data_IF_050680396693
#
_entry.id   IF_050680396693
#
_cell.length_a   1.000
_cell.length_b   1.000
_cell.length_c   1.000
_cell.angle_alpha   90.00
_cell.angle_beta   90.00
_cell.angle_gamma   90.00
#
_symmetry.space_group_name_H-M   'P 1'
#
loop_
_entity.id
_entity.type
_entity.pdbx_description
1 polymer ?
#
# COMPACT_ATOMS: atom_id res chain seq x y z
N UNK A 1 48.63 -38.92 -27.96
CA UNK A 1 47.93 -39.30 -26.81
C UNK A 1 47.47 -37.50 -26.50
N UNK A 2 46.21 -37.61 -26.37
CA UNK A 2 45.40 -36.60 -26.11
C UNK A 2 44.54 -37.20 -24.79
N UNK A 3 44.28 -36.89 -24.05
CA UNK A 3 43.16 -37.11 -22.92
C UNK A 3 42.01 -36.07 -23.33
N UNK A 4 40.98 -36.44 -23.97
CA UNK A 4 39.95 -35.53 -23.48
C UNK A 4 39.26 -35.88 -21.99
N UNK A 5 39.36 -34.73 -20.86
CA UNK A 5 38.20 -35.05 -20.03
C UNK A 5 36.67 -34.63 -20.42
N UNK A 6 36.02 -35.59 -19.89
CA UNK A 6 34.31 -35.11 -20.37
C UNK A 6 33.68 -34.60 -18.57
N UNK A 7 33.47 -33.15 -18.42
CA UNK A 7 33.06 -33.03 -17.24
C UNK A 7 31.41 -33.10 -17.17
N UNK A 8 31.25 -34.60 -16.43
CA UNK A 8 29.85 -35.12 -16.44
C UNK A 8 29.25 -33.88 -15.35
N UNK A 9 28.50 -33.35 -15.70
CA UNK A 9 27.53 -32.08 -14.80
C UNK A 9 26.82 -32.91 -14.33
N UNK A 10 26.76 -33.42 -13.10
CA UNK A 10 25.58 -34.44 -12.57
C UNK A 10 24.87 -33.14 -11.96
N UNK A 11 23.56 -33.42 -12.96
CA UNK A 11 22.31 -32.63 -12.31
C UNK A 11 21.76 -33.91 -10.95
N UNK A 12 21.93 -33.01 -10.33
CA UNK A 12 21.23 -33.70 -8.52
C UNK A 12 19.34 -33.44 -8.88
N UNK A 13 19.03 -34.37 -9.54
CA UNK A 13 16.99 -34.74 -9.71
C UNK A 13 16.75 -34.23 -8.28
N UNK A 14 16.36 -33.37 -7.99
CA UNK A 14 15.75 -33.02 -6.40
C UNK A 14 14.46 -33.63 -6.95
N UNK A 15 13.79 -35.18 -5.59
CA UNK A 15 12.15 -35.49 -6.19
C UNK A 15 11.74 -34.93 -5.45
N UNK A 16 10.66 -33.97 -6.62
CA UNK A 16 9.52 -33.83 -5.87
C UNK A 16 8.19 -34.23 -5.45
N UNK A 17 8.55 -34.76 -4.28
CA UNK A 17 7.68 -35.63 -3.31
C UNK A 17 6.50 -34.85 -2.90
N UNK A 18 6.26 -33.38 -3.27
CA UNK A 18 5.05 -32.48 -3.38
C UNK A 18 5.02 -31.51 -4.02
N UNK A 19 3.44 -31.64 -4.38
CA UNK A 19 3.18 -30.22 -5.54
C UNK A 19 3.33 -29.30 -5.00
N UNK A 20 4.45 -28.73 -5.23
CA UNK A 20 4.45 -27.21 -4.95
C UNK A 20 4.01 -26.32 -6.11
N UNK A 21 3.23 -25.30 -5.26
CA UNK A 21 2.46 -24.47 -6.48
C UNK A 21 3.62 -23.67 -7.05
N UNK A 22 3.63 -23.19 -8.27
CA UNK A 22 3.57 -22.45 -9.18
C UNK A 22 3.71 -21.04 -8.57
N UNK A 23 4.96 -20.18 -8.28
CA UNK A 23 4.43 -18.80 -8.07
C UNK A 23 3.91 -17.80 -9.35
N UNK A 24 2.64 -17.40 -9.20
CA UNK A 24 1.91 -16.85 -10.45
C UNK A 24 3.23 -15.50 -10.72
N UNK A 25 2.96 -15.16 -11.98
CA UNK A 25 3.93 -13.94 -12.68
C UNK A 25 2.89 -12.50 -12.11
N UNK A 26 4.64 -11.61 -11.56
CA UNK A 26 3.68 -10.62 -10.42
C UNK A 26 3.85 -11.07 -9.06
N UNK A 27 3.94 -11.96 -8.54
CA UNK A 27 4.06 -12.35 -7.31
C UNK A 27 4.51 -11.54 -6.30
N UNK A 28 5.55 -10.81 -7.18
CA UNK A 28 6.38 -9.72 -6.09
C UNK A 28 5.70 -8.52 -6.37
N UNK A 29 5.28 -7.94 -4.70
CA UNK A 29 5.19 -6.32 -4.73
C UNK A 29 6.15 -5.69 -4.10
N UNK A 30 5.90 -4.43 -4.09
CA UNK A 30 6.71 -3.15 -3.41
C UNK A 30 5.45 -2.19 -2.68
N UNK A 31 5.99 -1.88 -1.13
CA UNK A 31 5.04 -0.94 -0.91
C UNK A 31 5.91 0.57 -0.99
N UNK A 32 5.41 1.68 -1.01
CA UNK A 32 5.70 3.19 -0.75
C UNK A 32 4.65 3.43 0.24
N UNK A 33 5.08 4.04 1.29
CA UNK A 33 4.76 4.84 2.37
C UNK A 33 4.34 5.96 1.82
N UNK A 34 3.43 7.27 2.39
CA UNK A 34 3.42 8.31 1.90
C UNK A 34 4.77 8.96 2.00
N UNK A 35 5.32 10.09 0.95
CA UNK A 35 6.18 10.40 1.31
C UNK A 35 7.65 10.04 0.70
N UNK A 36 7.44 9.01 1.04
CA UNK A 36 9.01 8.39 0.14
C UNK A 36 9.06 7.75 -1.04
N UNK A 37 8.21 7.99 -1.53
CA UNK A 37 8.66 8.04 -3.63
C UNK A 37 8.47 9.79 -4.03
N UNK A 38 9.01 10.22 -5.03
CA UNK A 38 8.57 11.10 -6.11
C UNK A 38 7.85 10.40 -7.38
N UNK A 39 6.77 10.38 -7.28
CA UNK A 39 5.85 9.51 -8.61
C UNK A 39 6.14 9.93 -10.03
N UNK A 40 6.59 11.32 -10.37
CA UNK A 40 6.87 12.45 -11.49
C UNK A 40 8.53 12.43 -11.50
N UNK A 41 8.71 11.76 -10.81
CA UNK A 41 10.19 12.04 -11.09
C UNK A 41 10.59 11.13 -12.60
N UNK A 42 11.61 11.73 -13.21
CA UNK A 42 12.00 11.27 -14.19
C UNK A 42 12.58 10.04 -14.73
N UNK A 43 11.87 9.01 -15.35
CA UNK A 43 12.67 7.71 -15.28
C UNK A 43 11.58 6.45 -14.23
N UNK A 44 10.94 6.84 -13.50
CA UNK A 44 10.22 6.49 -12.76
C UNK A 44 8.92 5.21 -13.37
N UNK A 45 8.78 5.66 -14.32
CA UNK A 45 7.90 4.45 -15.13
C UNK A 45 8.34 3.79 -15.38
N UNK A 46 9.71 3.82 -16.15
CA UNK A 46 10.45 2.98 -17.11
C UNK A 46 11.44 1.90 -15.70
N UNK A 47 11.84 2.46 -14.61
CA UNK A 47 12.24 1.36 -13.74
C UNK A 47 11.32 0.91 -12.96
N UNK A 48 9.96 1.41 -12.59
CA UNK A 48 9.09 0.39 -12.06
C UNK A 48 8.84 -0.75 -12.67
N UNK A 49 8.48 -0.84 -14.20
CA UNK A 49 8.18 -1.55 -15.57
C UNK A 49 9.12 -2.47 -15.42
N UNK A 50 10.71 -1.83 -14.65
CA UNK A 50 12.03 -2.83 -15.29
C UNK A 50 12.12 -3.91 -13.90
N UNK A 51 11.53 -3.65 -12.88
CA UNK A 51 11.49 -4.70 -11.75
C UNK A 51 10.81 -5.65 -11.76
N UNK A 52 9.22 -5.69 -12.77
CA UNK A 52 8.46 -7.21 -12.82
C UNK A 52 7.98 -6.83 -11.66
N UNK A 53 7.29 -6.12 -11.21
CA UNK A 53 6.62 -5.88 -9.82
C UNK A 53 4.85 -6.06 -10.51
N UNK A 54 4.37 -7.35 -10.08
CA UNK A 54 2.52 -7.36 -10.18
C UNK A 54 1.67 -6.83 -8.92
N UNK A 55 2.44 -6.07 -8.14
CA UNK A 55 2.00 -5.14 -7.02
C UNK A 55 2.50 -3.56 -6.69
N UNK A 56 2.03 -2.88 -6.18
CA UNK A 56 2.89 -1.32 -5.59
C UNK A 56 1.90 -0.71 -4.97
N UNK A 57 1.54 -0.57 -3.45
CA UNK A 57 0.80 -0.16 -3.22
C UNK A 57 1.08 1.40 -2.58
N UNK A 58 0.23 2.03 -2.69
CA UNK A 58 0.00 3.64 -2.30
C UNK A 58 -1.33 3.96 -1.93
N UNK A 59 -1.26 5.30 -0.67
CA UNK A 59 0.10 5.82 -0.47
C UNK A 59 0.91 4.65 0.46
N UNK A 60 0.07 4.45 1.22
CA UNK A 60 0.78 3.80 2.11
C UNK A 60 1.41 4.06 3.30
N UNK A 61 1.29 3.05 4.43
CA UNK A 61 1.91 3.36 5.76
C UNK A 61 1.24 4.30 7.02
N UNK A 62 1.35 4.23 7.91
CA UNK A 62 0.49 5.04 8.61
C UNK A 62 0.39 6.07 8.48
N UNK A 63 1.48 6.92 8.21
CA UNK A 63 0.99 8.94 7.37
C UNK A 63 -0.22 8.55 6.40
N UNK A 64 -0.65 7.70 5.99
CA UNK A 64 -1.28 7.31 4.64
C UNK A 64 -3.10 7.49 5.62
N UNK A 65 -2.90 6.99 6.54
CA UNK A 65 -4.52 7.41 7.57
C UNK A 65 -4.84 8.87 7.52
N UNK A 66 -4.03 9.93 7.21
CA UNK A 66 -3.88 10.83 7.09
C UNK A 66 -3.82 11.72 5.69
N UNK A 67 -3.83 10.97 4.87
CA UNK A 67 -3.64 11.56 3.10
C UNK A 67 -4.83 12.72 2.69
N UNK A 68 -4.16 13.76 2.28
CA UNK A 68 -5.41 14.77 1.61
C UNK A 68 -5.26 14.48 0.07
N UNK A 69 -5.82 13.76 -0.46
CA UNK A 69 -4.82 13.00 -2.08
C UNK A 69 -5.34 14.49 -3.01
N UNK A 70 -6.05 15.11 -2.72
CA UNK A 70 -6.04 16.35 -3.91
C UNK A 70 -4.40 17.51 -3.69
N UNK A 71 -4.32 17.42 -2.50
CA UNK A 71 -3.16 18.01 -2.20
C UNK A 71 -1.63 17.14 -2.19
N UNK A 72 -1.85 15.56 -2.31
CA UNK A 72 -0.42 15.20 -2.75
C UNK A 72 0.06 15.15 -1.22
N UNK A 73 -0.73 15.45 0.10
CA UNK A 73 -0.32 15.33 1.11
C UNK A 73 -1.05 15.55 2.36
N UNK A 74 -0.36 15.33 3.94
CA UNK A 74 -1.46 14.85 4.70
C UNK A 74 -2.24 16.59 5.12
N UNK A 75 -3.34 15.96 5.78
CA UNK A 75 -4.25 16.99 6.20
C UNK A 75 -4.25 16.66 7.65
N UNK A 76 -4.05 17.40 8.49
CA UNK A 76 -3.83 17.58 10.10
C UNK A 76 -5.43 18.43 10.76
N UNK A 77 -6.25 18.00 10.84
CA UNK A 77 -7.31 18.82 12.00
C UNK A 77 -6.77 18.78 13.44
N UNK A 78 -5.76 20.22 13.43
CA UNK A 78 -5.66 20.84 14.71
C UNK A 78 -4.17 20.41 15.49
N UNK A 79 -3.55 21.06 15.69
CA UNK A 79 -1.89 20.38 16.22
C UNK A 79 -1.81 19.37 17.20
N UNK A 80 -3.21 19.29 18.46
CA UNK A 80 -2.94 18.39 19.09
C UNK A 80 -2.83 16.80 19.25
N UNK A 81 -3.58 15.93 17.54
CA UNK A 81 -4.28 15.09 17.39
C UNK A 81 -2.61 13.67 17.08
N UNK A 82 -0.82 14.59 16.67
CA UNK A 82 -0.45 13.55 16.29
C UNK A 82 1.24 14.03 16.67
N UNK A 83 1.41 13.62 18.14
CA UNK A 83 2.86 13.96 18.26
C UNK A 83 4.09 13.30 18.09
N UNK A 84 3.82 11.86 17.62
CA UNK A 84 4.26 10.92 16.49
C UNK A 84 4.68 11.34 15.38
N UNK A 85 3.49 11.52 14.74
CA UNK A 85 2.84 11.06 12.71
C UNK A 85 3.57 12.51 12.34
N UNK A 86 2.85 13.56 12.96
CA UNK A 86 3.11 14.92 12.72
C UNK A 86 4.37 15.40 13.01
N UNK A 87 5.20 14.68 13.84
CA UNK A 87 6.77 14.80 14.02
C UNK A 87 7.24 14.29 12.62
N UNK A 88 7.01 13.32 12.18
CA UNK A 88 7.84 12.54 10.92
C UNK A 88 7.56 13.02 9.66
N UNK A 89 5.89 13.74 9.24
CA UNK A 89 5.13 14.35 8.15
C UNK A 89 5.83 15.96 8.60
N UNK A 90 6.21 16.72 9.35
CA UNK A 90 6.39 17.88 9.69
C UNK A 90 8.04 17.98 8.65
N UNK A 91 8.81 17.12 9.27
CA UNK A 91 9.81 16.96 9.24
C UNK A 91 11.02 16.70 7.80
N UNK A 92 9.74 16.76 7.08
CA UNK A 92 10.32 16.27 5.12
C UNK A 92 9.98 17.02 4.59
N UNK A 93 10.49 18.14 4.41
CA UNK A 93 10.54 19.22 2.99
C UNK A 93 11.80 18.90 2.02
N UNK A 94 11.90 19.09 0.71
CA UNK A 94 10.62 19.35 -0.07
C UNK A 94 9.87 18.49 0.11
N UNK A 95 8.48 18.42 -0.37
CA UNK A 95 6.83 17.85 0.18
C UNK A 95 6.93 16.95 -2.08
N UNK A 96 6.90 15.91 -2.11
CA UNK A 96 7.19 15.67 -3.36
C UNK A 96 5.16 15.97 -3.69
N UNK A 97 4.74 15.54 -4.55
CA UNK A 97 3.02 15.90 -4.40
C UNK A 97 2.76 14.38 -5.08
N UNK A 98 1.93 13.65 -4.26
CA UNK A 98 1.66 12.49 -3.77
C UNK A 98 0.26 12.35 -4.27
N UNK A 99 -0.09 12.55 -5.77
CA UNK A 99 -1.54 12.81 -5.96
C UNK A 99 -1.53 11.48 -6.91
N UNK A 100 -3.36 11.12 -7.02
CA UNK A 100 -3.19 9.95 -7.57
C UNK A 100 -3.00 9.85 -9.10
N UNK A 101 -2.96 11.06 -9.58
CA UNK A 101 -2.27 11.20 -11.07
C UNK A 101 -1.21 10.82 -11.42
N UNK A 102 -0.17 11.22 -10.27
CA UNK A 102 1.49 10.93 -10.34
C UNK A 102 1.66 9.79 -10.41
N UNK A 103 0.89 9.11 -9.71
CA UNK A 103 0.76 7.21 -9.34
C UNK A 103 0.72 7.00 -9.92
N UNK A 104 -0.41 7.26 -10.94
CA UNK A 104 -0.48 6.41 -12.11
C UNK A 104 0.33 6.70 -13.57
N UNK A 105 1.16 7.60 -13.49
CA UNK A 105 1.98 7.94 -14.76
C UNK A 105 3.40 6.88 -13.88
N UNK A 106 3.62 6.64 -12.65
CA UNK A 106 4.69 5.88 -12.60
C UNK A 106 4.18 4.13 -12.91
N UNK A 107 2.53 4.08 -12.91
CA UNK A 107 2.12 2.69 -12.95
C UNK A 107 1.74 2.40 -14.39
N UNK A 108 2.11 3.57 -15.38
CA UNK A 108 1.50 3.23 -16.34
C UNK A 108 1.99 1.91 -17.20
N UNK A 109 3.04 1.46 -17.43
CA UNK A 109 3.21 0.09 -17.99
C UNK A 109 2.42 -1.00 -17.10
N UNK A 110 2.04 -1.19 -16.52
CA UNK A 110 0.85 -2.06 -15.48
C UNK A 110 -0.20 -1.10 -14.86
N UNK A 111 -1.31 -0.56 -15.62
CA UNK A 111 -2.14 0.14 -14.88
C UNK A 111 -3.29 -0.41 -13.54
N UNK A 112 -2.99 -1.77 -13.40
CA UNK A 112 -3.85 -2.58 -12.53
C UNK A 112 -3.09 -3.17 -11.33
N UNK A 113 -1.15 -2.75 -11.84
CA UNK A 113 -0.88 -2.95 -10.36
C UNK A 113 -0.64 -2.17 -9.05
N UNK A 114 -1.40 -1.10 -9.54
CA UNK A 114 -1.96 -0.29 -7.93
C UNK A 114 -2.71 -0.72 -6.85
N UNK A 115 -1.96 -0.94 -5.65
CA UNK A 115 -3.00 -1.38 -4.47
C UNK A 115 -3.36 0.22 -4.06
N UNK A 116 -4.49 0.67 -3.85
CA UNK A 116 -5.10 1.95 -3.56
C UNK A 116 -5.39 1.64 -2.00
N UNK A 117 -4.55 2.06 -1.10
CA UNK A 117 -5.24 2.32 0.45
C UNK A 117 -5.33 3.69 0.55
N UNK A 118 -7.12 3.20 1.15
CA UNK A 118 -7.97 4.28 1.43
C UNK A 118 -7.64 5.14 2.81
N UNK A 119 -8.20 6.02 3.09
CA UNK A 119 -7.70 7.16 4.23
C UNK A 119 -9.01 6.49 4.95
N UNK A 120 -9.49 5.61 6.50
CA UNK A 120 -10.29 5.46 7.35
C UNK A 120 -10.28 6.56 8.26
N UNK A 121 -9.79 7.45 8.39
CA UNK A 121 -9.81 7.69 9.90
C UNK A 121 -9.82 9.32 10.07
N UNK A 122 -9.33 10.02 8.22
CA UNK A 122 -9.31 11.51 8.64
C UNK A 122 -10.54 11.89 7.44
N UNK A 123 -10.65 10.64 6.50
CA UNK A 123 -11.44 11.20 5.30
C UNK A 123 -12.50 9.67 5.18
N UNK A 124 -13.48 11.00 4.74
CA UNK A 124 -15.04 9.53 3.78
C UNK A 124 -14.91 8.97 3.05
N UNK A 125 -16.04 8.21 2.90
CA UNK A 125 -16.26 7.65 1.46
C UNK A 125 -16.41 7.92 0.68
N UNK A 126 -17.17 9.03 0.80
CA UNK A 126 -17.23 10.10 -1.04
C UNK A 126 -15.94 10.54 -1.76
N UNK A 127 -15.36 11.45 -0.83
CA UNK A 127 -14.14 11.53 -0.57
C UNK A 127 -12.97 10.94 -1.21
N UNK A 128 -13.03 9.31 -0.46
CA UNK A 128 -12.03 8.31 -1.27
C UNK A 128 -12.56 8.05 -2.37
N UNK A 129 -13.67 7.52 -2.85
CA UNK A 129 -14.20 7.19 -3.76
C UNK A 129 -14.03 8.18 -5.11
N UNK A 130 -13.92 9.59 -4.87
CA UNK A 130 -13.53 10.62 -5.63
C UNK A 130 -12.09 10.41 -5.82
N UNK A 131 -11.29 10.38 -4.72
CA UNK A 131 -10.15 9.40 -4.95
C UNK A 131 -9.55 8.48 -6.05
N UNK A 132 -10.79 7.78 -5.86
CA UNK A 132 -10.62 6.30 -7.13
C UNK A 132 -10.99 6.77 -8.34
N UNK A 133 -12.06 7.57 -8.39
CA UNK A 133 -12.76 8.07 -9.75
C UNK A 133 -11.77 8.55 -10.68
N UNK A 134 -10.65 9.76 -10.26
CA UNK A 134 -9.93 10.58 -10.32
C UNK A 134 -8.60 10.00 -10.70
N UNK A 135 -8.44 8.52 -10.17
CA UNK A 135 -7.06 7.50 -10.17
C UNK A 135 -7.19 6.72 -11.92
N UNK A 136 -8.77 6.55 -11.76
CA UNK A 136 -9.19 6.03 -12.49
C UNK A 136 -9.26 6.45 -14.22
N UNK A 137 -10.15 7.52 -14.09
CA UNK A 137 -10.28 8.68 -14.86
C UNK A 137 -8.27 9.17 -15.41
N UNK A 138 -7.36 8.88 -14.74
CA UNK A 138 -6.33 9.10 -15.39
C UNK A 138 -5.59 8.29 -15.79
N UNK A 139 -6.10 6.89 -15.74
CA UNK A 139 -6.11 5.53 -16.59
C UNK A 139 -5.75 4.21 -15.90
N UNK A 140 -5.92 4.71 -14.03
CA UNK A 140 -5.54 3.13 -13.38
C UNK A 140 -7.13 2.54 -13.75
N UNK A 141 -6.58 1.27 -13.60
CA UNK A 141 -7.34 -0.03 -13.36
C UNK A 141 -7.58 -0.17 -11.58
N UNK A 142 -8.76 0.18 -11.24
CA UNK A 142 -8.77 -0.15 -10.21
C UNK A 142 -9.24 -1.53 -9.70
N UNK A 143 -8.46 -2.46 -9.39
CA UNK A 143 -8.60 -3.91 -9.16
C UNK A 143 -8.38 -4.39 -7.95
N UNK A 144 -7.36 -3.39 -7.06
CA UNK A 144 -7.40 -3.94 -5.31
C UNK A 144 -6.79 -2.30 -4.73
N UNK A 145 -8.03 -2.79 -3.64
CA UNK A 145 -8.54 -1.45 -2.78
C UNK A 145 -7.59 -1.91 -1.21
N UNK A 146 -7.20 -1.34 -0.25
CA UNK A 146 -6.69 -1.47 0.76
C UNK A 146 -7.61 -0.52 1.49
N UNK A 147 -8.35 -1.37 3.21
CA UNK A 147 -9.63 -0.62 3.90
C UNK A 147 -8.20 -0.03 5.20
N UNK A 148 -8.07 1.16 5.40
CA UNK A 148 -7.28 1.51 6.18
C UNK A 148 -5.14 1.28 6.34
N UNK A 149 -5.01 1.46 6.71
CA UNK A 149 -3.50 0.96 7.87
C UNK A 149 -3.57 0.75 8.93
N UNK A 150 -3.25 -0.13 9.39
CA UNK A 150 -2.66 -0.85 10.90
C UNK A 150 -3.99 -0.39 12.25
N UNK A 151 -5.20 0.03 11.90
CA UNK A 151 -5.59 0.14 12.70
C UNK A 151 -6.14 0.42 13.72
N UNK A 152 -5.53 -0.92 14.48
CA UNK A 152 -5.29 -2.00 15.23
C UNK A 152 -4.44 -1.38 16.29
N UNK A 153 -3.13 -0.25 16.00
CA UNK A 153 -2.63 0.11 16.41
C UNK A 153 -3.55 1.29 17.52
N UNK A 154 -3.07 1.34 18.91
CA UNK A 154 -3.63 2.23 19.50
C UNK A 154 -3.47 3.38 19.76
N UNK A 155 -3.62 4.51 18.13
CA UNK A 155 -3.20 6.26 18.16
C UNK A 155 -4.96 6.62 18.67
N UNK A 156 -4.64 7.42 19.37
CA UNK A 156 -5.81 8.03 19.88
C UNK A 156 -7.26 8.35 18.88
N UNK A 157 -6.38 8.55 17.49
CA UNK A 157 -7.69 8.94 16.19
C UNK A 157 -8.01 7.74 15.73
N UNK A 158 -6.97 6.35 15.74
CA UNK A 158 -7.91 5.09 15.24
C UNK A 158 -8.90 4.90 16.34
N UNK A 159 -8.55 4.98 17.65
CA UNK A 159 -9.73 4.37 18.50
C UNK A 159 -10.57 5.20 18.63
N UNK A 160 -10.64 6.63 18.28
CA UNK A 160 -11.86 7.64 17.92
C UNK A 160 -12.73 7.54 17.23
N UNK A 161 -12.35 6.69 15.71
CA UNK A 161 -12.98 6.26 14.67
C UNK A 161 -13.59 5.33 14.59
N UNK A 162 -12.63 4.18 14.96
CA UNK A 162 -12.96 2.69 15.26
C UNK A 162 -12.61 1.99 16.69
N UNK A 163 -13.19 2.32 17.33
CA UNK A 163 -12.92 1.57 19.22
C UNK A 163 -13.12 -0.14 18.84
N UNK A 164 -13.49 -0.29 18.09
CA UNK A 164 -13.40 -1.94 18.00
C UNK A 164 -12.86 -2.30 17.20
N UNK A 165 -12.75 -3.59 17.08
CA UNK A 165 -12.66 -4.82 15.40
C UNK A 165 -13.94 -4.88 14.74
N UNK A 166 -15.36 -4.52 15.69
CA UNK A 166 -16.24 -4.93 15.02
C UNK A 166 -16.85 -3.75 14.32
N UNK A 167 -16.69 -2.53 14.96
CA UNK A 167 -16.84 -1.12 14.61
C UNK A 167 -15.86 -0.69 13.26
N UNK A 168 -14.83 -1.63 13.40
CA UNK A 168 -13.76 -1.11 12.19
C UNK A 168 -14.56 -2.02 11.01
N UNK A 169 -14.87 -3.63 11.20
CA UNK A 169 -15.52 -4.46 10.14
C UNK A 169 -16.36 -4.06 9.51
N UNK A 170 -17.27 -3.54 10.35
CA UNK A 170 -18.84 -3.08 9.75
C UNK A 170 -18.37 -1.63 8.90
N UNK A 171 -17.69 -0.78 9.36
CA UNK A 171 -17.48 0.30 8.39
C UNK A 171 -16.24 -0.28 6.88
N UNK A 172 -15.42 -1.00 7.08
CA UNK A 172 -15.07 -1.87 5.99
C UNK A 172 -15.88 -2.17 4.86
N UNK A 173 -16.98 -2.63 5.41
CA UNK A 173 -17.89 -3.86 4.91
C UNK A 173 -18.98 -2.91 4.31
N UNK A 174 -19.38 -1.64 4.62
CA UNK A 174 -20.03 -0.55 4.03
C UNK A 174 -19.17 0.15 3.16
N UNK A 175 -17.85 0.16 2.90
CA UNK A 175 -17.24 1.13 2.01
C UNK A 175 -17.02 0.18 0.94
N UNK A 176 -16.67 -1.11 1.17
CA UNK A 176 -16.06 -2.58 0.47
C UNK A 176 -17.26 -2.60 -0.41
N UNK A 177 -18.72 -2.87 -0.08
CA UNK A 177 -19.83 -2.76 -0.88
C UNK A 177 -19.45 -1.30 -2.24
N UNK A 178 -19.86 -0.61 -0.91
CA UNK A 178 -19.89 0.56 -2.10
C UNK A 178 -18.75 1.18 -3.08
N UNK A 179 -17.29 0.44 -2.58
CA UNK A 179 -16.91 0.56 -3.73
C UNK A 179 -16.90 -0.55 -5.25
N UNK A 180 -17.35 -2.02 -4.66
CA UNK A 180 -17.91 -3.09 -5.71
C UNK A 180 -19.09 -2.10 -6.65
N UNK A 181 -19.36 -1.38 -5.97
CA UNK A 181 -20.69 -0.97 -6.72
C UNK A 181 -20.27 -0.04 -8.24
N UNK A 182 -19.31 1.18 -7.75
CA UNK A 182 -18.79 1.94 -8.58
C UNK A 182 -17.63 1.06 -9.16
N UNK A 183 -16.63 0.34 -9.18
CA UNK A 183 -15.39 -0.20 -9.17
C UNK A 183 -16.17 -2.29 -9.17
N UNK A 184 -16.46 -3.07 -10.57
CA UNK A 184 -17.18 -4.49 -10.12
C UNK A 184 -15.69 -5.03 -10.15
N UNK A 185 -14.77 -4.79 -10.65
CA UNK A 185 -13.48 -5.86 -10.81
C UNK A 185 -12.37 -5.53 -9.40
N UNK A 186 -12.95 -4.50 -8.48
CA UNK A 186 -12.32 -3.90 -7.13
C UNK A 186 -12.18 -5.13 -6.37
N UNK A 187 -11.38 -6.08 -5.56
CA UNK A 187 -11.25 -6.80 -4.90
C UNK A 187 -10.61 -6.05 -3.21
N UNK A 188 -11.39 -6.30 -2.44
CA UNK A 188 -11.34 -4.90 -1.16
C UNK A 188 -10.68 -6.11 -0.41
N UNK A 189 -9.13 -5.53 0.60
CA UNK A 189 -8.65 -5.91 1.01
C UNK A 189 -8.97 -4.98 2.72
N UNK A 190 -9.29 -5.98 4.00
CA UNK A 190 -9.10 -5.66 5.27
C UNK A 190 -8.08 -6.17 5.98
N UNK A 191 -8.07 -5.22 6.57
CA UNK A 191 -7.20 -5.11 7.53
C UNK A 191 -6.98 -6.34 8.91
N UNK A 192 -6.05 -7.01 9.13
CA UNK A 192 -5.89 -7.92 9.94
C UNK A 192 -5.42 -7.19 11.45
N UNK A 193 -4.83 -8.46 12.04
CA UNK A 193 -4.27 -7.92 13.46
C UNK A 193 -2.78 -8.22 13.23
N UNK A 194 -1.96 -7.42 13.98
CA UNK A 194 -0.02 -7.50 13.94
C UNK A 194 -0.31 -7.89 15.17
N UNK A 195 1.07 -7.95 15.70
CA UNK A 195 1.42 -8.14 16.69
C UNK A 195 1.36 -6.33 17.68
N UNK A 196 0.66 -6.37 18.39
CA UNK A 196 0.62 -4.84 19.28
C UNK A 196 2.22 -5.37 20.22
N UNK A 197 3.08 -4.42 19.91
CA UNK A 197 4.04 -4.09 20.55
C UNK A 197 3.37 -3.50 21.74
N UNK A 198 2.97 -4.21 23.18
CA UNK A 198 2.87 -3.27 24.48
C UNK A 198 3.08 -2.12 24.62
N UNK A 199 2.49 -0.79 24.14
CA UNK A 199 3.39 0.16 24.71
C UNK A 199 4.07 0.52 26.03
N UNK A 200 3.82 0.20 26.51
CA UNK A 200 4.21 -0.43 28.37
C UNK A 200 5.69 -1.34 28.05
N UNK A 201 6.39 -1.81 26.65
CA UNK A 201 7.51 -2.83 26.99
C UNK A 201 8.72 -2.41 27.13
N UNK A 202 9.39 -2.34 28.15
CA UNK A 202 10.62 -1.45 28.40
C UNK A 202 11.67 -1.32 27.31
N UNK A 203 11.63 -0.36 26.53
CA UNK A 203 12.75 -0.06 25.71
C UNK A 203 14.17 -1.38 25.58
N UNK A 204 14.21 -2.18 24.64
CA UNK A 204 15.45 -3.06 24.56
C UNK A 204 16.18 -2.31 24.04
N UNK A 205 17.05 -1.26 24.92
CA UNK A 205 18.92 -1.25 24.55
C UNK A 205 19.36 -1.85 23.62
N UNK A 206 19.36 -1.59 22.23
CA UNK A 206 20.60 -2.31 21.31
C UNK A 206 21.44 -1.09 21.09
#
# INVERSE_FOLDING_TARGET
MLRTLLLSLLITCVSAGEAVRQLPPGWLGANANLGRATWNAPGMAEQLASLGLGTLRYPGGTVGNYWAWRDGWVSFGGEAALGHITTMARQRPPRPANTPQQFVQAIAADPASGVWMLNLVTADLADQLAMLRTAQTAGAVIRRVELGNELYFALPENRAVHPTAADYAREAGHWAAAIRAEFPAARCAALAHGKVEDADAPERKR
#
